data_IF_635878986335
#
_entry.id   IF_635878986335
#
_cell.length_a   1.000
_cell.length_b   1.000
_cell.length_c   1.000
_cell.angle_alpha   90.00
_cell.angle_beta   90.00
_cell.angle_gamma   90.00
#
_symmetry.space_group_name_H-M   'P 1'
#
loop_
_entity.id
_entity.type
_entity.pdbx_description
1 polymer ?
#
# COMPACT_ATOMS: atom_id res chain seq x y z
N UNK A 1 2.21 -21.22 10.86
CA UNK A 1 1.37 -20.44 11.50
C UNK A 1 0.14 -21.31 12.03
N UNK A 2 -0.86 -21.70 10.81
CA UNK A 2 -1.56 -22.84 10.97
C UNK A 2 -1.12 -24.17 11.55
N UNK A 3 0.21 -23.99 10.62
CA UNK A 3 0.52 -26.10 11.59
C UNK A 3 1.43 -25.47 13.10
N UNK A 4 1.48 -24.79 13.71
CA UNK A 4 1.94 -23.89 15.03
C UNK A 4 0.96 -23.84 15.90
N UNK A 5 0.03 -22.61 15.46
CA UNK A 5 -1.11 -22.36 15.97
C UNK A 5 -1.87 -23.73 16.30
N UNK A 6 -2.18 -25.34 15.09
CA UNK A 6 -2.94 -25.98 15.52
C UNK A 6 -2.10 -27.10 16.58
N UNK A 7 -0.94 -26.56 16.57
CA UNK A 7 0.46 -27.60 17.57
C UNK A 7 0.12 -27.14 18.80
N UNK A 8 0.04 -25.61 19.04
CA UNK A 8 -0.46 -25.15 20.37
C UNK A 8 -1.93 -24.77 20.88
N UNK A 9 -2.71 -25.00 20.01
CA UNK A 9 -4.55 -24.63 19.92
C UNK A 9 -4.78 -25.74 19.81
N UNK A 10 -5.99 -26.50 19.99
CA UNK A 10 -6.28 -27.33 18.83
C UNK A 10 -8.06 -27.21 18.57
N UNK A 11 -8.28 -25.76 19.21
CA UNK A 11 -9.45 -25.29 18.43
C UNK A 11 -9.67 -23.91 18.32
N UNK A 12 -10.64 -23.27 17.42
CA UNK A 12 -10.75 -21.54 17.64
C UNK A 12 -11.11 -21.35 18.67
N UNK A 13 -11.78 -21.37 19.55
CA UNK A 13 -12.23 -21.42 21.07
C UNK A 13 -11.23 -20.74 21.53
N UNK A 14 -10.00 -22.45 21.86
CA UNK A 14 -9.07 -21.93 22.67
C UNK A 14 -8.25 -20.86 22.15
N UNK A 15 -7.79 -20.95 20.71
CA UNK A 15 -7.01 -19.46 20.30
C UNK A 15 -7.45 -17.94 21.02
N UNK A 16 -9.06 -18.21 20.79
CA UNK A 16 -10.12 -16.83 21.32
C UNK A 16 -9.96 -16.92 23.30
N UNK A 17 -9.57 -17.66 23.59
CA UNK A 17 -9.97 -17.97 25.09
C UNK A 17 -7.93 -17.69 25.27
N UNK A 18 -6.75 -18.25 24.55
CA UNK A 18 -5.64 -17.53 24.77
C UNK A 18 -5.59 -15.69 24.39
N UNK A 19 -6.03 -15.60 23.71
CA UNK A 19 -6.25 -13.99 23.21
C UNK A 19 -6.72 -13.44 24.27
N UNK A 20 -7.70 -13.61 25.30
CA UNK A 20 -8.20 -12.54 25.88
C UNK A 20 -7.56 -13.07 26.98
N UNK A 21 -6.82 -14.05 28.03
CA UNK A 21 -5.36 -14.00 28.46
C UNK A 21 -5.10 -13.33 28.68
N UNK A 22 -4.05 -12.97 27.25
CA UNK A 22 -3.63 -12.20 26.45
C UNK A 22 -3.59 -10.97 26.29
N UNK A 23 -4.72 -10.57 26.53
CA UNK A 23 -5.30 -9.13 26.64
C UNK A 23 -5.40 -8.79 28.03
N UNK A 24 -5.89 -9.68 29.07
CA UNK A 24 -6.55 -9.02 30.31
C UNK A 24 -4.65 -9.17 31.08
N UNK A 25 -3.34 -9.86 30.37
CA UNK A 25 -2.47 -9.77 30.71
C UNK A 25 -1.78 -8.27 30.34
N UNK A 26 -2.22 -8.15 29.45
CA UNK A 26 -1.68 -6.91 28.76
C UNK A 26 -2.51 -5.57 29.79
N UNK A 27 -3.97 -5.42 30.18
CA UNK A 27 -4.19 -4.85 30.87
C UNK A 27 -3.79 -4.70 32.70
N UNK A 28 -3.29 -5.81 33.18
CA UNK A 28 -2.65 -5.69 34.15
C UNK A 28 -1.09 -5.57 34.13
N UNK A 29 -0.07 -5.61 33.13
CA UNK A 29 0.89 -4.96 32.64
C UNK A 29 0.60 -3.95 32.96
N UNK A 30 -0.08 -2.95 32.34
CA UNK A 30 -0.51 -1.46 31.69
C UNK A 30 -0.76 -0.85 33.30
N UNK A 31 -2.26 -1.04 33.71
CA UNK A 31 -2.01 -1.16 35.75
C UNK A 31 -0.42 -1.15 36.44
N UNK A 32 0.32 -2.19 36.30
CA UNK A 32 1.72 -2.00 36.66
C UNK A 32 2.73 -1.13 36.59
N UNK A 33 2.90 -1.13 35.38
CA UNK A 33 3.14 0.24 34.75
C UNK A 33 2.93 1.82 34.82
N UNK A 34 1.56 1.95 34.72
CA UNK A 34 0.97 3.04 35.51
C UNK A 34 1.68 3.11 36.74
N UNK A 35 1.42 2.41 37.95
CA UNK A 35 1.94 2.42 38.98
C UNK A 35 3.31 2.97 39.18
N UNK A 36 4.04 2.49 38.86
CA UNK A 36 5.63 2.05 38.66
C UNK A 36 6.16 3.33 38.24
N UNK A 37 5.41 4.14 36.53
CA UNK A 37 5.12 5.50 36.07
C UNK A 37 4.88 7.11 37.08
N UNK A 38 4.16 6.49 38.34
CA UNK A 38 4.44 7.49 39.39
C UNK A 38 5.32 7.46 39.96
N UNK A 39 6.37 6.96 40.32
CA UNK A 39 7.60 6.87 40.89
C UNK A 39 9.24 7.15 40.18
N UNK A 40 9.71 6.58 38.87
CA UNK A 40 9.94 6.84 37.88
C UNK A 40 9.89 6.35 36.50
N UNK A 41 10.20 7.60 35.74
CA UNK A 41 9.91 7.92 34.33
C UNK A 41 10.76 6.73 33.37
N UNK A 42 10.03 6.10 32.68
CA UNK A 42 10.79 5.37 31.49
C UNK A 42 12.21 5.71 31.17
N UNK A 43 12.85 4.72 30.97
CA UNK A 43 14.39 4.98 31.11
C UNK A 43 14.77 5.09 29.58
N UNK A 44 14.18 5.48 28.64
CA UNK A 44 14.41 5.52 27.28
C UNK A 44 14.44 7.49 26.88
N UNK A 45 15.31 7.56 25.53
CA UNK A 45 15.40 8.94 25.25
C UNK A 45 16.00 10.21 26.14
N UNK A 46 15.28 11.20 26.78
CA UNK A 46 15.87 11.94 27.57
C UNK A 46 16.23 11.21 28.96
N UNK A 47 15.71 10.68 29.23
CA UNK A 47 15.68 9.79 30.78
C UNK A 47 16.44 8.61 30.49
N UNK A 48 17.12 8.44 29.65
CA UNK A 48 18.10 6.94 29.35
C UNK A 48 19.59 7.14 30.60
N UNK A 49 19.15 6.11 30.73
CA UNK A 49 20.25 5.35 31.40
C UNK A 49 20.64 4.23 32.06
N UNK A 50 22.39 3.83 32.44
CA UNK A 50 23.04 2.47 32.27
C UNK A 50 22.25 2.12 33.61
N UNK A 51 21.71 2.78 34.16
CA UNK A 51 20.65 1.77 35.34
C UNK A 51 20.47 0.32 34.93
N UNK A 52 19.34 0.29 33.88
CA UNK A 52 18.72 -0.77 32.62
C UNK A 52 19.67 -1.13 32.19
N UNK A 53 20.76 -1.04 31.80
CA UNK A 53 21.40 -2.19 31.22
C UNK A 53 22.59 -1.27 30.23
N UNK A 54 23.01 -1.73 29.20
CA UNK A 54 24.46 -1.28 28.14
C UNK A 54 23.24 -0.42 27.37
N UNK A 55 24.14 0.68 26.78
CA UNK A 55 23.27 1.23 25.60
C UNK A 55 23.21 0.65 24.62
N UNK A 56 22.60 0.39 23.95
CA UNK A 56 21.97 -0.04 22.31
C UNK A 56 21.78 1.61 21.92
N UNK A 57 22.33 0.96 20.13
CA UNK A 57 22.01 2.04 19.44
C UNK A 57 20.58 2.12 19.27
N UNK A 58 20.07 3.60 18.97
CA UNK A 58 18.80 4.04 18.89
C UNK A 58 17.84 3.71 17.95
N UNK A 59 18.58 3.62 16.56
CA UNK A 59 17.81 3.01 15.31
C UNK A 59 17.73 1.84 15.19
N UNK A 60 18.70 1.22 15.67
CA UNK A 60 18.75 -0.51 16.09
C UNK A 60 17.75 -0.74 16.84
N UNK A 61 17.83 -0.48 17.99
CA UNK A 61 16.89 -0.50 19.08
C UNK A 61 15.30 -0.35 18.39
N UNK A 62 15.22 0.54 17.82
CA UNK A 62 13.59 0.80 17.36
C UNK A 62 13.25 0.26 16.46
N UNK A 63 14.24 -0.12 15.09
CA UNK A 63 14.44 -1.60 14.31
C UNK A 63 13.82 -3.09 15.27
N UNK A 64 14.15 -3.15 15.96
CA UNK A 64 14.40 -4.68 16.37
C UNK A 64 13.37 -4.79 17.75
N UNK A 65 12.77 -3.69 18.33
CA UNK A 65 11.49 -3.83 18.73
C UNK A 65 10.33 -4.25 18.02
N UNK A 66 10.04 -3.74 16.61
CA UNK A 66 8.82 -3.39 16.06
C UNK A 66 9.26 -4.90 15.25
N UNK A 67 10.30 -5.44 14.92
CA UNK A 67 10.12 -6.27 13.94
C UNK A 67 9.60 -7.72 14.40
N UNK A 68 9.73 -8.20 15.44
CA UNK A 68 8.87 -9.47 15.70
C UNK A 68 7.34 -9.18 15.07
N UNK A 69 6.27 -8.31 15.90
CA UNK A 69 5.39 -8.14 14.88
C UNK A 69 5.05 -8.80 13.43
N UNK A 70 6.58 -8.21 12.50
CA UNK A 70 6.18 -8.57 11.22
C UNK A 70 6.89 -10.34 11.01
N UNK A 71 7.28 -10.82 11.64
CA UNK A 71 7.98 -11.93 11.53
C UNK A 71 6.91 -13.14 12.15
N UNK A 72 5.96 -12.84 13.18
CA UNK A 72 4.53 -13.96 13.50
C UNK A 72 4.19 -14.12 11.56
N UNK A 73 4.12 -13.54 10.85
CA UNK A 73 3.25 -13.71 9.84
C UNK A 73 4.29 -14.35 8.44
N UNK A 74 3.61 -15.43 7.83
CA UNK A 74 4.02 -16.01 6.80
C UNK A 74 4.57 -15.25 6.01
N UNK A 75 6.10 -15.88 5.41
CA UNK A 75 6.84 -14.58 4.38
C UNK A 75 5.70 -14.13 2.94
N UNK A 76 5.02 -14.79 2.32
CA UNK A 76 4.25 -14.54 1.21
C UNK A 76 3.46 -13.13 1.89
N UNK A 77 3.03 -13.94 2.82
CA UNK A 77 1.76 -13.03 3.50
C UNK A 77 2.49 -11.41 3.61
N UNK A 78 3.66 -11.44 4.66
CA UNK A 78 4.09 -10.34 4.53
C UNK A 78 4.72 -9.48 3.95
N UNK A 79 5.17 -10.01 2.36
CA UNK A 79 5.34 -9.08 0.71
C UNK A 79 4.28 -8.71 0.77
N UNK A 80 3.54 -9.50 0.25
CA UNK A 80 1.90 -9.02 -0.45
C UNK A 80 1.64 -7.50 0.57
N UNK A 81 1.51 -7.63 1.71
CA UNK A 81 1.20 -6.87 2.88
C UNK A 81 2.21 -5.88 2.99
N UNK A 82 2.97 -5.50 2.64
CA UNK A 82 4.59 -5.08 2.53
C UNK A 82 4.07 -4.15 1.21
N UNK A 83 3.79 -4.51 0.20
CA UNK A 83 3.71 -3.90 -1.41
C UNK A 83 2.34 -3.27 -1.20
N UNK A 84 1.23 -4.06 -0.10
CA UNK A 84 0.07 -2.69 -0.42
C UNK A 84 0.45 -1.93 0.42
N UNK A 85 0.74 -1.58 1.70
CA UNK A 85 0.86 -0.75 2.16
C UNK A 85 1.84 0.25 2.13
N UNK A 86 2.73 -0.18 1.46
CA UNK A 86 3.64 0.82 0.61
C UNK A 86 3.21 1.56 -0.33
N UNK A 87 2.31 1.09 -1.24
CA UNK A 87 1.55 1.93 -2.57
C UNK A 87 0.79 2.45 -1.17
N UNK A 88 -0.07 2.55 -0.05
CA UNK A 88 -1.28 3.23 0.54
C UNK A 88 -0.02 4.33 0.79
N UNK A 89 1.28 4.04 1.84
CA UNK A 89 1.85 4.92 2.08
C UNK A 89 2.44 6.20 1.16
N UNK A 90 2.94 5.63 -0.22
CA UNK A 90 3.27 6.60 -1.20
C UNK A 90 1.73 7.28 -1.75
N UNK A 91 0.80 6.91 -1.52
CA UNK A 91 -0.57 7.62 -2.04
C UNK A 91 -0.98 8.00 -1.05
N UNK A 92 -1.28 8.20 0.03
CA UNK A 92 -1.53 9.06 1.29
C UNK A 92 -0.92 9.82 1.89
N UNK A 93 0.40 9.46 1.77
CA UNK A 93 1.13 10.57 3.13
C UNK A 93 2.45 11.36 2.02
N UNK A 94 2.51 10.81 0.78
CA UNK A 94 3.44 11.31 -0.14
C UNK A 94 3.08 12.27 -0.94
N UNK A 95 2.29 11.66 -2.03
CA UNK A 95 1.92 11.91 -3.20
C UNK A 95 0.71 13.38 -2.86
N UNK A 96 -0.04 13.41 -1.65
CA UNK A 96 -1.06 14.50 -1.78
C UNK A 96 -0.01 15.42 -1.30
N UNK A 97 1.07 15.62 -0.67
CA UNK A 97 1.57 16.72 -0.37
C UNK A 97 2.60 17.20 -1.05
N UNK A 98 2.72 16.40 -2.19
CA UNK A 98 3.23 16.41 -3.81
C UNK A 98 2.68 17.45 -4.50
N UNK A 99 1.29 17.41 -4.35
CA UNK A 99 0.48 17.84 -5.50
C UNK A 99 0.54 19.21 -6.10
N UNK A 100 0.80 19.59 -7.47
CA UNK A 100 0.48 20.85 -7.57
C UNK A 100 -0.38 21.56 -8.37
N UNK A 101 -1.06 22.19 -7.46
CA UNK A 101 -2.70 22.87 -7.84
C UNK A 101 -3.88 21.58 -7.86
N UNK A 102 -4.98 22.36 -8.99
CA UNK A 102 -5.91 21.16 -9.20
C UNK A 102 -7.26 21.87 -8.84
N UNK A 103 -8.49 21.56 -9.63
CA UNK A 103 -9.62 21.68 -8.70
C UNK A 103 -10.36 21.20 -8.01
N UNK A 104 -10.95 21.62 -6.66
CA UNK A 104 -11.44 21.02 -5.53
C UNK A 104 -11.83 19.86 -6.03
N UNK A 105 -12.36 19.16 -5.38
CA UNK A 105 -12.69 17.84 -5.23
C UNK A 105 -14.05 17.40 -4.77
N UNK A 106 -15.54 16.81 -5.67
CA UNK A 106 -16.48 17.30 -5.32
C UNK A 106 -16.94 16.20 -4.10
N UNK A 107 -17.54 16.95 -3.02
CA UNK A 107 -18.06 16.06 -1.65
C UNK A 107 -17.89 14.54 -1.54
N UNK A 108 -19.29 14.20 -2.99
CA UNK A 108 -19.50 13.10 -2.84
C UNK A 108 -18.76 11.97 -3.45
N UNK A 109 -17.86 12.81 -4.28
CA UNK A 109 -16.80 11.70 -4.86
C UNK A 109 -15.60 11.63 -3.64
N UNK A 110 -15.64 12.31 -3.34
CA UNK A 110 -14.72 12.33 -1.88
C UNK A 110 -14.81 11.35 -0.97
N UNK A 111 -16.37 11.18 -0.07
CA UNK A 111 -17.07 10.39 0.89
C UNK A 111 -17.13 8.76 -0.32
N UNK A 112 -17.32 8.73 -1.29
CA UNK A 112 -17.32 7.53 -2.20
C UNK A 112 -15.89 6.69 -1.86
N UNK A 113 -15.09 7.61 -2.38
CA UNK A 113 -13.60 7.47 -2.30
C UNK A 113 -13.18 6.74 -0.78
N UNK A 114 -13.42 7.72 0.16
CA UNK A 114 -13.23 7.53 0.98
C UNK A 114 -13.34 5.86 1.95
N UNK A 115 -14.84 5.83 1.65
CA UNK A 115 -15.57 4.18 2.06
C UNK A 115 -14.63 3.27 1.23
N UNK A 116 -14.61 3.32 0.15
CA UNK A 116 -13.94 2.39 -0.08
C UNK A 116 -12.59 2.12 -0.18
N UNK A 117 -11.84 2.57 -0.07
CA UNK A 117 -10.48 3.14 0.87
C UNK A 117 -10.83 2.24 2.55
N UNK A 118 -11.54 2.60 2.87
CA UNK A 118 -11.60 1.74 4.47
C UNK A 118 -11.92 0.34 4.20
N UNK A 119 -13.03 -0.18 3.01
CA UNK A 119 -13.56 -1.01 2.79
C UNK A 119 -12.04 -2.33 2.01
N UNK A 120 -11.97 -1.73 1.27
CA UNK A 120 -10.62 -2.69 0.25
C UNK A 120 -9.79 -2.36 1.57
N UNK A 121 -9.34 -1.07 2.08
CA UNK A 121 -8.27 -1.57 3.14
C UNK A 121 -8.35 -2.45 4.07
N UNK A 122 -9.27 -2.47 4.76
CA UNK A 122 -10.05 -3.68 5.36
C UNK A 122 -9.64 -5.43 4.55
N UNK A 123 -10.54 -4.78 3.80
CA UNK A 123 -10.25 -6.86 3.04
C UNK A 123 -9.41 -7.30 2.92
N UNK A 124 -8.66 -6.10 2.12
CA UNK A 124 -6.81 -7.03 1.62
C UNK A 124 -6.07 -6.76 3.02
N UNK A 125 -6.01 -6.27 4.20
CA UNK A 125 -5.20 -6.34 5.12
C UNK A 125 -5.79 -7.56 6.17
N UNK A 126 -6.99 -7.78 6.66
CA UNK A 126 -7.83 -8.79 7.22
C UNK A 126 -7.31 -10.12 6.06
N UNK A 127 -7.86 -10.39 5.01
CA UNK A 127 -7.72 -11.57 4.15
C UNK A 127 -6.17 -12.04 4.24
N UNK A 128 -5.04 -11.05 4.01
CA UNK A 128 -3.37 -11.44 4.26
C UNK A 128 -2.96 -11.94 5.33
N UNK A 129 -3.41 -10.73 6.83
CA UNK A 129 -2.87 -10.98 7.54
C UNK A 129 -3.49 -12.62 8.22
N UNK A 130 -5.23 -12.91 8.09
CA UNK A 130 -5.76 -14.37 9.05
C UNK A 130 -6.09 -15.40 8.00
N UNK A 131 -6.52 -15.12 6.66
CA UNK A 131 -7.23 -15.90 5.66
C UNK A 131 -6.05 -16.51 4.51
N UNK A 132 -5.45 -15.98 4.34
CA UNK A 132 -4.56 -16.34 2.95
C UNK A 132 -3.50 -17.25 3.63
N UNK A 133 -3.89 -18.50 3.37
CA UNK A 133 -3.15 -19.46 3.38
C UNK A 133 -2.16 -20.08 1.92
N UNK A 134 -0.97 -19.99 1.97
CA UNK A 134 -0.29 -20.51 0.80
C UNK A 134 0.45 -21.58 1.21
N UNK A 135 0.69 -22.54 -0.31
CA UNK A 135 1.88 -23.64 -0.31
C UNK A 135 3.20 -23.16 0.54
N UNK A 136 4.10 -24.21 0.88
CA UNK A 136 5.33 -23.99 0.96
C UNK A 136 6.15 -24.08 -0.75
N UNK A 137 6.84 -22.54 -0.21
CA UNK A 137 7.62 -22.37 -1.27
C UNK A 137 6.72 -21.43 -2.50
N UNK A 138 5.35 -20.71 -2.14
CA UNK A 138 5.21 -19.79 -2.87
C UNK A 138 5.60 -18.63 -3.42
N UNK A 139 6.85 -18.01 -2.45
CA UNK A 139 7.62 -17.11 -2.80
C UNK A 139 8.59 -17.30 -4.44
N UNK A 140 8.66 -18.47 -4.27
CA UNK A 140 9.79 -18.43 -5.13
C UNK A 140 8.54 -19.48 -6.79
N UNK A 141 7.52 -19.44 -6.33
CA UNK A 141 6.39 -19.56 -7.60
C UNK A 141 5.98 -19.06 -8.58
N UNK A 142 6.03 -19.29 -9.89
CA UNK A 142 5.95 -18.33 -11.07
C UNK A 142 5.47 -17.40 -10.89
N UNK A 143 4.39 -17.49 -10.82
CA UNK A 143 2.73 -16.10 -9.87
C UNK A 143 3.26 -15.62 -9.36
N UNK A 144 3.97 -15.84 -8.66
CA UNK A 144 4.78 -14.74 -7.66
C UNK A 144 5.67 -13.45 -8.04
N UNK A 145 6.62 -14.62 -8.31
CA UNK A 145 7.53 -13.99 -9.15
C UNK A 145 7.10 -12.37 -9.96
N UNK A 146 6.21 -13.39 -11.00
CA UNK A 146 6.22 -12.55 -12.06
C UNK A 146 5.08 -11.13 -11.90
N UNK A 147 3.93 -11.62 -10.56
CA UNK A 147 3.07 -10.82 -10.17
C UNK A 147 4.29 -9.75 -9.50
N UNK A 148 4.93 -10.03 -8.69
CA UNK A 148 5.54 -9.38 -8.13
C UNK A 148 6.80 -8.05 -8.79
N UNK A 149 7.14 -8.83 -10.09
CA UNK A 149 7.82 -8.04 -11.28
C UNK A 149 6.49 -6.91 -11.51
N UNK A 150 5.82 -7.17 -11.92
CA UNK A 150 4.51 -6.46 -12.39
C UNK A 150 4.27 -5.67 -11.46
N UNK A 151 3.94 -5.66 -10.30
CA UNK A 151 3.88 -4.89 -9.07
C UNK A 151 4.68 -3.37 -9.02
N UNK A 152 6.22 -3.85 -9.16
CA UNK A 152 7.12 -3.49 -8.97
C UNK A 152 7.08 -2.13 -9.88
N UNK A 153 7.10 -2.82 -10.82
CA UNK A 153 7.28 -1.98 -12.72
C UNK A 153 5.65 -1.55 -12.82
N UNK A 154 5.06 -1.28 -12.33
CA UNK A 154 3.51 -0.85 -12.80
C UNK A 154 3.96 -0.08 -11.17
N UNK A 155 4.29 -0.10 -9.99
CA UNK A 155 4.79 0.98 -9.06
C UNK A 155 6.03 2.12 -9.80
N UNK A 156 6.86 1.93 -10.53
CA UNK A 156 7.76 2.63 -11.02
C UNK A 156 7.52 3.50 -11.63
N UNK A 157 6.11 2.89 -12.50
CA UNK A 157 5.70 3.53 -13.98
C UNK A 157 4.62 4.75 -13.05
N UNK A 158 3.97 4.74 -12.52
CA UNK A 158 2.77 5.35 -11.63
C UNK A 158 3.56 6.30 -11.41
N UNK A 159 4.63 5.88 -9.92
CA UNK A 159 5.31 7.46 -9.39
C UNK A 159 6.07 8.40 -10.56
N UNK A 160 6.51 7.81 -11.62
CA UNK A 160 7.30 8.41 -12.44
C UNK A 160 6.89 9.21 -13.20
N UNK A 161 5.44 8.67 -13.64
CA UNK A 161 4.40 9.48 -14.33
C UNK A 161 3.63 10.48 -13.46
N UNK A 162 3.72 10.10 -12.60
CA UNK A 162 3.08 11.50 -11.54
C UNK A 162 3.49 12.16 -11.45
N UNK A 163 5.15 12.15 -10.60
CA UNK A 163 6.18 13.02 -10.80
C UNK A 163 6.35 13.82 -11.94
N UNK A 164 6.35 13.45 -13.33
CA UNK A 164 6.27 14.10 -14.21
C UNK A 164 4.63 15.13 -14.65
N UNK A 165 3.86 14.65 -14.07
CA UNK A 165 2.68 15.73 -14.12
C UNK A 165 2.82 16.51 -12.88
N UNK A 166 3.10 16.24 -11.98
CA UNK A 166 3.69 17.15 -11.03
C UNK A 166 4.21 18.38 -11.30
N UNK A 167 5.15 18.28 -12.05
CA UNK A 167 6.22 19.30 -12.46
C UNK A 167 5.63 19.49 -13.91
N UNK A 168 4.69 19.61 -14.36
CA UNK A 168 4.12 20.34 -15.54
C UNK A 168 3.81 21.43 -15.50
N UNK A 169 3.24 22.03 -13.71
CA UNK A 169 2.94 23.20 -13.10
C UNK A 169 3.96 23.87 -12.63
N UNK A 170 4.52 25.26 -12.77
CA UNK A 170 5.12 25.90 -11.54
C UNK A 170 4.10 26.32 -10.39
N UNK A 171 4.70 26.16 -9.20
CA UNK A 171 3.86 26.69 -7.79
C UNK A 171 2.69 28.33 -8.69
N UNK A 172 1.53 27.83 -8.28
CA UNK A 172 0.87 29.05 -8.87
C UNK A 172 0.30 28.94 -10.07
N UNK A 173 0.98 28.18 -11.41
CA UNK A 173 0.21 27.93 -12.30
C UNK A 173 -1.21 26.81 -12.62
N UNK A 174 -2.18 27.57 -13.19
CA UNK A 174 -3.86 26.65 -13.80
C UNK A 174 -4.14 26.05 -14.89
N UNK A 175 -3.07 26.20 -16.11
CA UNK A 175 -3.02 25.76 -17.13
C UNK A 175 -2.17 24.49 -17.14
N UNK A 176 -3.35 23.50 -17.95
CA UNK A 176 -3.06 22.41 -19.14
C UNK A 176 -1.83 22.16 -19.62
N UNK A 177 -0.95 21.13 -19.51
CA UNK A 177 0.15 21.16 -20.47
C UNK A 177 0.43 19.87 -21.47
N UNK A 178 0.52 19.43 -22.14
CA UNK A 178 0.62 18.11 -22.63
C UNK A 178 1.95 17.78 -21.73
N UNK A 179 1.72 16.57 -21.35
CA UNK A 179 2.95 15.66 -20.28
C UNK A 179 3.89 14.89 -21.66
N UNK A 180 5.42 15.03 -21.10
CA UNK A 180 6.36 14.40 -22.19
C UNK A 180 7.17 13.56 -21.34
N UNK A 181 7.82 12.61 -22.00
CA UNK A 181 8.72 11.90 -21.12
C UNK A 181 8.26 10.75 -20.56
N UNK A 182 9.40 9.22 -20.73
CA UNK A 182 8.50 8.13 -20.27
C UNK A 182 7.20 7.24 -20.49
N UNK A 183 6.74 7.02 -19.93
CA UNK A 183 5.25 6.14 -20.77
C UNK A 183 4.72 7.44 -21.39
N UNK A 184 5.04 8.45 -21.02
CA UNK A 184 3.40 9.74 -21.61
C UNK A 184 3.61 9.64 -23.28
N UNK A 185 5.28 9.44 -23.71
CA UNK A 185 5.29 9.55 -25.24
C UNK A 185 4.50 7.72 -26.03
N UNK A 186 3.70 7.39 -24.85
CA UNK A 186 3.02 5.88 -25.96
C UNK A 186 1.89 6.18 -25.42
N UNK A 187 1.61 6.52 -24.26
CA UNK A 187 0.12 6.87 -23.54
C UNK A 187 -0.46 7.93 -22.77
N UNK A 188 -1.65 8.22 -23.24
CA UNK A 188 -2.21 9.83 -22.23
C UNK A 188 -2.42 9.48 -20.70
N UNK A 189 -2.78 8.10 -20.48
CA UNK A 189 -3.13 7.89 -19.07
C UNK A 189 -1.69 6.85 -18.85
N UNK A 190 -0.33 7.51 -18.42
CA UNK A 190 0.87 6.46 -18.06
C UNK A 190 0.62 6.35 -16.62
N UNK A 191 0.28 7.40 -15.81
CA UNK A 191 -0.06 7.10 -14.55
C UNK A 191 -1.13 5.98 -13.94
N UNK A 192 -2.16 6.09 -14.86
CA UNK A 192 -3.11 4.84 -14.08
C UNK A 192 -2.80 3.14 -14.90
N UNK A 193 -2.46 3.39 -16.41
CA UNK A 193 -1.15 2.28 -16.69
C UNK A 193 -0.66 1.44 -16.08
N UNK A 194 0.24 1.94 -15.34
CA UNK A 194 1.13 1.70 -13.99
C UNK A 194 0.50 1.22 -13.01
N UNK A 195 -0.91 1.91 -12.58
CA UNK A 195 -1.50 1.50 -11.43
C UNK A 195 -2.51 0.48 -11.41
N UNK A 196 -2.86 0.10 -13.01
CA UNK A 196 -3.41 -1.18 -13.64
C UNK A 196 -2.62 -2.27 -13.66
N UNK A 197 -0.81 -2.04 -14.25
CA UNK A 197 0.01 -3.27 -14.16
C UNK A 197 0.14 -3.59 -12.94
N UNK A 198 0.56 -2.76 -11.63
CA UNK A 198 0.71 -2.87 -10.33
C UNK A 198 -0.47 -3.80 -9.64
N UNK A 199 -1.73 -3.33 -9.63
CA UNK A 199 -2.42 -4.03 -8.81
C UNK A 199 -2.91 -5.29 -9.99
N UNK A 200 -2.58 -5.58 -11.24
CA UNK A 200 -2.85 -6.92 -11.72
C UNK A 200 -1.76 -7.84 -11.26
N UNK A 201 -0.49 -7.28 -10.92
CA UNK A 201 0.21 -7.95 -10.72
C UNK A 201 0.30 -8.36 -9.00
N UNK A 202 0.12 -7.40 -8.09
CA UNK A 202 -0.54 -7.49 -7.12
C UNK A 202 -1.83 -8.85 -7.20
N UNK A 203 -2.63 -9.09 -8.01
CA UNK A 203 -4.08 -10.11 -8.20
C UNK A 203 -3.17 -12.02 -8.06
N UNK A 204 -2.18 -11.29 -9.57
CA UNK A 204 -1.10 -12.62 -9.54
C UNK A 204 -0.42 -13.15 -7.99
N UNK A 205 0.06 -12.63 -7.73
CA UNK A 205 0.93 -13.00 -6.53
C UNK A 205 0.11 -12.90 -5.30
N UNK A 206 -0.57 -12.35 -5.09
CA UNK A 206 -1.57 -13.00 -3.70
C UNK A 206 -2.46 -13.81 -4.38
N UNK A 207 -3.07 -14.24 -5.34
CA UNK A 207 -3.62 -15.43 -6.06
C UNK A 207 -5.18 -15.45 -5.16
N UNK A 208 -5.49 -14.50 -5.14
CA UNK A 208 -6.70 -14.72 -4.12
C UNK A 208 -8.04 -13.84 -4.76
N UNK A 209 -9.35 -13.97 -4.73
CA UNK A 209 -10.53 -13.13 -5.12
C UNK A 209 -10.54 -12.11 -4.82
N UNK A 210 -10.53 -11.32 -3.44
CA UNK A 210 -9.87 -10.18 -2.96
C UNK A 210 -9.01 -9.21 -3.54
N UNK A 211 -7.70 -9.87 -3.87
CA UNK A 211 -6.95 -9.07 -5.00
C UNK A 211 -7.30 -8.75 -6.13
N UNK A 212 -7.87 -9.99 -6.60
CA UNK A 212 -8.47 -9.85 -8.24
C UNK A 212 -9.51 -8.68 -8.35
N UNK A 213 -10.64 -8.99 -7.30
CA UNK A 213 -11.70 -7.76 -7.53
C UNK A 213 -11.23 -6.50 -7.18
N UNK A 214 -10.04 -6.25 -7.00
CA UNK A 214 -10.02 -4.70 -6.41
C UNK A 214 -8.78 -4.78 -7.93
N UNK A 215 -7.93 -5.48 -8.40
CA UNK A 215 -7.45 -5.14 -9.93
C UNK A 215 -8.30 -5.19 -10.84
N UNK A 216 -9.05 -5.85 -11.12
CA UNK A 216 -10.65 -5.27 -11.63
C UNK A 216 -11.10 -4.01 -11.89
N UNK A 217 -11.94 -3.93 -10.33
CA UNK A 217 -12.16 -2.69 -10.10
C UNK A 217 -11.49 -0.88 -10.56
N UNK A 218 -10.05 -1.75 -10.55
CA UNK A 218 -8.89 -0.52 -10.48
C UNK A 218 -9.05 0.12 -12.22
N UNK A 219 -8.75 -1.67 -12.88
CA UNK A 219 -8.44 -1.54 -14.10
C UNK A 219 -10.05 -0.86 -14.81
N UNK A 220 -11.60 -0.92 -14.24
CA UNK A 220 -12.39 -0.16 -14.98
C UNK A 220 -12.53 0.80 -14.80
N UNK A 221 -12.04 1.56 -13.65
CA UNK A 221 -12.42 2.50 -12.91
C UNK A 221 -11.18 3.61 -13.61
N UNK A 222 -9.78 3.47 -13.84
CA UNK A 222 -8.95 3.99 -14.47
C UNK A 222 -9.34 3.67 -16.19
N UNK A 223 -9.46 2.80 -16.66
CA UNK A 223 -9.35 2.29 -17.88
C UNK A 223 -11.04 3.91 -18.26
N UNK A 224 -11.92 3.64 -17.89
CA UNK A 224 -12.65 4.84 -17.85
C UNK A 224 -12.20 6.16 -18.19
N UNK A 225 -11.40 6.61 -17.15
CA UNK A 225 -11.07 7.79 -16.77
C UNK A 225 -9.67 7.98 -18.00
N UNK A 226 -8.86 7.21 -18.12
CA UNK A 226 -7.92 7.19 -19.35
C UNK A 226 -8.52 7.40 -20.48
N UNK A 227 -9.18 6.97 -21.11
CA UNK A 227 -9.88 7.12 -22.31
C UNK A 227 -10.60 8.48 -22.26
N UNK A 228 -11.16 8.88 -21.28
CA UNK A 228 -11.80 10.40 -20.99
C UNK A 228 -10.72 11.38 -21.13
N UNK A 229 -10.08 11.09 -20.15
CA UNK A 229 -9.03 12.12 -20.48
C UNK A 229 -7.75 12.13 -21.79
N UNK A 230 -7.71 11.00 -22.89
CA UNK A 230 -7.25 11.19 -23.90
C UNK A 230 -8.09 11.79 -25.21
N UNK A 231 -9.44 11.76 -24.80
CA UNK A 231 -10.71 12.31 -25.96
C UNK A 231 -9.99 13.96 -25.35
N UNK A 232 -10.58 14.67 -24.23
CA UNK A 232 -10.25 15.55 -23.80
C UNK A 232 -8.51 15.92 -24.32
N UNK A 233 -7.67 15.55 -23.86
CA UNK A 233 -6.57 16.13 -24.81
C UNK A 233 -6.24 16.09 -26.21
N UNK A 234 -7.03 15.47 -27.04
CA UNK A 234 -7.06 15.65 -28.28
C UNK A 234 -8.14 16.43 -28.91
N UNK A 235 -8.94 16.89 -28.40
CA UNK A 235 -10.22 18.29 -27.99
C UNK A 235 -9.20 19.57 -27.52
N UNK A 236 -8.60 19.24 -26.51
CA UNK A 236 -8.13 21.16 -26.13
C UNK A 236 -6.64 21.26 -26.56
N UNK A 237 -5.86 20.38 -27.57
CA UNK A 237 -4.38 20.36 -27.77
C UNK A 237 -4.72 20.57 -29.40
N UNK A 238 -4.67 20.82 -30.13
CA UNK A 238 -3.92 21.05 -31.56
C UNK A 238 -3.07 19.91 -31.90
N UNK A 239 -1.67 20.05 -31.34
CA UNK A 239 -0.27 20.34 -31.38
C UNK A 239 0.04 18.60 -30.55
N UNK A 240 -1.72 18.02 -30.11
CA UNK A 240 -1.91 16.78 -29.38
C UNK A 240 -1.04 15.38 -30.65
N UNK A 241 -0.09 14.30 -29.79
CA UNK A 241 0.27 13.10 -30.06
C UNK A 241 -0.53 12.30 -30.83
N UNK A 242 -1.33 12.67 -32.14
CA UNK A 242 -2.03 11.60 -32.31
C UNK A 242 -1.84 9.84 -32.45
N UNK A 243 -0.73 9.35 -32.10
CA UNK A 243 0.23 8.58 -32.14
C UNK A 243 -0.42 7.84 -30.46
N UNK A 244 -0.19 8.73 -29.96
CA UNK A 244 -0.42 8.28 -28.51
C UNK A 244 -1.84 7.65 -28.25
N UNK A 245 -1.64 6.54 -27.56
CA UNK A 245 -3.18 5.96 -26.93
C UNK A 245 -3.44 6.39 -25.47
N UNK A 246 -4.65 6.00 -25.45
CA UNK A 246 -5.53 6.37 -23.98
C UNK A 246 -4.60 5.29 -22.77
N UNK A 247 -3.99 4.39 -22.63
CA UNK A 247 -3.84 3.25 -21.40
C UNK A 247 -2.56 2.15 -21.64
N UNK A 248 -3.40 1.69 -23.05
CA UNK A 248 -2.68 0.48 -23.48
C UNK A 248 -1.67 0.94 -24.86
N UNK A 249 0.17 0.97 -24.59
CA UNK A 249 0.50 0.98 -25.58
C UNK A 249 0.54 0.14 -26.97
N UNK A 250 0.26 1.05 -27.88
CA UNK A 250 0.01 0.58 -29.44
C UNK A 250 -1.33 -0.13 -29.53
N UNK A 251 -2.50 -0.20 -28.72
CA UNK A 251 -4.06 -1.00 -28.62
C UNK A 251 -4.76 0.17 -28.15
N UNK A 252 -4.79 0.79 -26.83
CA UNK A 252 -5.95 1.33 -26.55
C UNK A 252 -5.55 2.76 -25.84
#
# INVERSE_FOLDING_TARGET
>A
MDAILKTLFSSEEQEVYVLDCLSYLIMVMAFITFVTLLFEHVPYGRYASRRYGFPVNVQFAWFVKELPAFLIMHLPNQLLLLMFIFHCLQRSLIYPFLIRGGKSTPFISFVLAFVFCIYNGYLQARYLSHYADYPPGWVTHPCFIIGSCMWFLGCIINIHSDHILRNLRKPGETGYKIPRGGMFEYVSGANFFGEIVEWTGFALAGHSVHSAAFALFTLIVLSSRGMAHHKWYLTKFEDYPKSRKALIPFVL
#
